data_IF_594213878800
#
_entry.id   IF_594213878800
#
_cell.length_a   1.000
_cell.length_b   1.000
_cell.length_c   1.000
_cell.angle_alpha   90.00
_cell.angle_beta   90.00
_cell.angle_gamma   90.00
#
_symmetry.space_group_name_H-M   'P 1'
#
loop_
_entity.id
_entity.type
_entity.pdbx_description
1 polymer ?
#
# COMPACT_ATOMS: atom_id res chain seq x y z
N UNK A 1 -3.42 26.66 -8.70
CA UNK A 1 -3.09 26.57 -7.50
C UNK A 1 -4.27 26.00 -6.67
N UNK A 2 -3.44 25.04 -5.68
CA UNK A 2 -3.99 24.55 -4.59
C UNK A 2 -4.73 25.20 -3.34
N UNK A 3 -5.66 25.43 -2.67
CA UNK A 3 -6.09 26.24 -1.76
C UNK A 3 -5.92 25.01 -0.37
N UNK A 4 -5.06 25.83 0.44
CA UNK A 4 -5.46 25.11 1.99
C UNK A 4 -5.93 25.01 2.34
N UNK A 5 -6.18 23.99 3.21
CA UNK A 5 -7.48 23.37 3.79
C UNK A 5 -7.01 22.93 5.17
N UNK A 6 -7.74 23.19 6.26
CA UNK A 6 -7.82 23.14 7.74
C UNK A 6 -9.43 22.40 8.22
N UNK A 7 -8.67 21.99 9.65
CA UNK A 7 -9.68 21.23 10.70
C UNK A 7 -9.88 19.71 10.91
N UNK A 8 -10.55 18.96 11.24
CA UNK A 8 -10.34 17.27 11.44
C UNK A 8 -10.44 16.49 10.04
N UNK A 9 -9.49 16.07 10.56
CA UNK A 9 -8.89 15.22 9.10
C UNK A 9 -8.17 15.63 8.40
N UNK A 10 -7.75 17.19 8.64
CA UNK A 10 -6.69 17.71 7.43
C UNK A 10 -5.44 17.62 7.87
N UNK A 11 -4.72 17.52 8.74
CA UNK A 11 -3.89 17.26 9.42
C UNK A 11 -2.56 17.39 8.86
N UNK A 12 -1.14 17.63 8.52
CA UNK A 12 -0.13 17.35 7.38
C UNK A 12 0.50 16.13 8.55
N UNK A 13 1.40 15.78 8.12
CA UNK A 13 2.80 15.25 8.85
C UNK A 13 3.96 15.58 8.17
N UNK A 14 4.83 16.04 9.11
CA UNK A 14 6.07 16.24 8.36
C UNK A 14 6.87 15.06 8.06
N UNK A 15 7.97 15.53 7.39
CA UNK A 15 8.91 14.41 6.66
C UNK A 15 9.99 14.43 7.76
N UNK A 16 9.90 13.08 8.23
CA UNK A 16 11.45 12.92 9.37
C UNK A 16 12.65 12.59 8.72
N UNK A 17 12.64 12.42 7.32
CA UNK A 17 14.03 12.30 6.16
C UNK A 17 13.70 10.92 5.64
N UNK A 18 13.50 10.76 4.76
CA UNK A 18 12.69 10.35 3.75
C UNK A 18 11.34 8.97 4.59
N UNK A 19 10.68 9.76 5.40
CA UNK A 19 9.24 9.25 5.92
C UNK A 19 8.05 9.41 5.04
N UNK A 20 8.15 9.70 3.84
CA UNK A 20 7.19 9.95 2.96
C UNK A 20 6.21 8.55 2.67
N UNK A 21 6.72 7.42 2.65
CA UNK A 21 6.22 5.77 2.63
C UNK A 21 5.11 5.76 4.23
N UNK A 22 5.85 6.18 4.76
CA UNK A 22 4.71 6.13 6.14
C UNK A 22 3.54 6.94 5.98
N UNK A 23 4.28 8.15 5.98
CA UNK A 23 2.74 9.17 5.79
C UNK A 23 2.18 9.01 4.68
N UNK A 24 2.33 8.72 4.08
CA UNK A 24 1.12 7.93 2.86
C UNK A 24 0.22 7.21 3.25
N UNK A 25 1.17 5.72 3.96
CA UNK A 25 0.03 4.35 3.86
C UNK A 25 -0.76 5.54 5.49
N UNK A 26 -0.22 6.06 6.40
CA UNK A 26 -0.96 6.41 7.97
C UNK A 26 -2.03 6.84 7.30
N UNK A 27 -2.02 8.20 6.09
CA UNK A 27 -2.78 9.17 6.21
C UNK A 27 -4.07 8.49 5.01
N UNK A 28 -3.78 7.55 4.64
CA UNK A 28 -4.78 6.57 4.03
C UNK A 28 -5.42 6.06 4.81
N UNK A 29 -4.82 5.12 5.86
CA UNK A 29 -5.29 4.17 6.64
C UNK A 29 -6.24 4.97 7.46
N UNK A 30 -6.00 6.29 8.04
CA UNK A 30 -6.79 6.93 9.29
C UNK A 30 -7.73 7.46 8.39
N UNK A 31 -8.36 7.16 7.02
CA UNK A 31 -9.43 7.43 6.01
C UNK A 31 -10.55 6.33 6.35
N UNK A 32 -9.90 5.12 6.67
CA UNK A 32 -10.81 3.97 6.62
C UNK A 32 -11.59 3.69 7.78
N UNK A 33 -12.64 3.18 7.98
CA UNK A 33 -13.92 3.77 9.18
C UNK A 33 -13.17 2.40 10.39
N UNK A 34 -12.26 1.20 10.12
CA UNK A 34 -11.99 0.67 11.24
C UNK A 34 -10.94 1.04 11.64
N UNK A 35 -9.95 1.36 11.20
CA UNK A 35 -8.68 2.44 11.94
C UNK A 35 -9.59 3.82 12.59
N UNK A 36 -10.24 4.13 12.25
CA UNK A 36 -11.19 5.66 12.75
C UNK A 36 -11.96 5.27 14.07
N UNK A 37 -12.45 4.42 14.08
CA UNK A 37 -13.13 3.68 15.13
C UNK A 37 -12.20 2.95 15.93
N UNK A 38 -11.17 2.32 16.02
CA UNK A 38 -10.80 1.60 16.70
C UNK A 38 -9.77 2.70 17.39
N UNK A 39 -8.58 3.20 16.70
CA UNK A 39 -7.72 3.79 16.94
C UNK A 39 -7.89 5.46 17.60
N UNK A 40 -9.32 6.21 16.67
CA UNK A 40 -9.47 7.24 17.31
C UNK A 40 -10.53 7.75 18.12
N UNK A 41 -11.82 6.76 18.08
CA UNK A 41 -12.95 6.79 18.55
C UNK A 41 -12.82 6.07 19.93
N UNK A 42 -11.90 5.05 19.68
CA UNK A 42 -11.70 4.01 20.98
C UNK A 42 -10.30 4.72 21.97
N UNK A 43 -9.52 6.04 21.00
CA UNK A 43 -8.25 6.25 21.87
C UNK A 43 -8.52 6.67 23.48
N UNK A 44 -9.80 7.29 24.00
CA UNK A 44 -9.85 7.32 25.44
C UNK A 44 -9.56 5.98 26.41
N UNK A 45 -10.26 4.95 25.90
CA UNK A 45 -10.22 3.30 26.76
C UNK A 45 -9.01 3.11 26.24
N UNK A 46 -8.30 2.88 25.11
CA UNK A 46 -6.62 2.83 25.16
C UNK A 46 -5.88 3.41 25.63
N UNK A 47 -6.17 4.93 26.28
CA UNK A 47 -4.88 5.64 27.09
C UNK A 47 -5.43 5.49 28.05
N UNK A 48 -6.71 4.61 28.89
CA UNK A 48 -7.06 4.64 30.31
C UNK A 48 -6.27 3.73 30.70
N UNK A 49 -6.32 2.26 29.87
CA UNK A 49 -6.25 1.16 29.84
C UNK A 49 -4.72 0.92 29.94
N UNK A 50 -3.50 1.68 29.80
CA UNK A 50 -2.21 1.65 29.55
C UNK A 50 -1.61 1.25 30.93
N UNK A 51 -0.72 0.04 30.86
CA UNK A 51 -0.32 -0.46 32.11
C UNK A 51 1.52 -0.62 31.91
N UNK A 52 1.74 0.26 31.32
CA UNK A 52 3.60 -0.13 30.91
C UNK A 52 3.82 1.69 30.24
N UNK A 53 5.10 1.61 29.57
CA UNK A 53 5.37 2.76 29.21
C UNK A 53 4.92 3.16 27.80
N UNK A 54 3.99 3.83 27.66
CA UNK A 54 3.38 4.18 26.51
C UNK A 54 3.80 4.51 25.52
N UNK A 55 5.05 5.11 25.39
CA UNK A 55 6.42 5.11 24.04
C UNK A 55 6.56 4.03 23.89
N UNK A 56 6.22 2.82 24.16
CA UNK A 56 6.87 1.66 23.83
C UNK A 56 5.44 0.20 23.49
N UNK A 57 4.27 1.28 23.55
CA UNK A 57 2.92 0.48 23.21
C UNK A 57 2.27 0.53 22.03
N UNK A 58 2.36 -0.02 20.86
CA UNK A 58 1.62 0.26 19.77
C UNK A 58 0.27 0.58 19.49
N UNK A 59 -0.68 0.44 20.33
CA UNK A 59 -1.71 0.55 20.51
C UNK A 59 -2.26 2.10 20.93
N UNK A 60 -1.59 2.82 21.71
CA UNK A 60 -1.07 4.07 22.37
C UNK A 60 -0.70 4.58 21.33
N UNK A 61 0.29 4.50 20.51
CA UNK A 61 1.14 5.31 19.21
C UNK A 61 0.24 5.10 17.98
N UNK A 62 -0.49 4.20 18.15
CA UNK A 62 -1.56 4.33 17.09
C UNK A 62 -2.52 5.25 17.13
N UNK A 63 -3.09 5.19 18.21
CA UNK A 63 -4.68 5.89 18.65
C UNK A 63 -3.92 7.25 18.96
N UNK A 64 -2.45 7.54 19.52
CA UNK A 64 -2.10 8.93 19.78
C UNK A 64 -1.80 9.82 18.10
N UNK A 65 -1.33 9.24 17.24
CA UNK A 65 -1.29 9.05 15.89
C UNK A 65 -2.49 9.76 15.33
N UNK A 66 -3.73 8.70 15.51
CA UNK A 66 -4.78 8.58 14.64
C UNK A 66 -5.75 10.12 15.56
N UNK A 67 -5.73 10.47 16.76
CA UNK A 67 -6.00 11.84 17.42
C UNK A 67 -5.25 12.68 16.75
N UNK A 68 -3.95 12.57 16.65
CA UNK A 68 -3.30 13.79 15.97
C UNK A 68 -3.73 14.06 14.76
N UNK A 69 -4.14 13.24 13.52
CA UNK A 69 -4.62 13.09 12.89
C UNK A 69 -6.23 13.82 12.52
N UNK A 70 -6.40 13.54 13.34
CA UNK A 70 -8.33 13.62 13.63
C UNK A 70 -8.84 14.60 14.09
N UNK A 71 -8.17 14.75 15.03
CA UNK A 71 -9.22 15.67 16.00
C UNK A 71 -8.91 16.98 15.35
N UNK A 72 -8.20 17.26 14.62
CA UNK A 72 -8.30 18.99 13.90
C UNK A 72 -7.48 19.91 14.53
N UNK A 73 -6.90 19.59 15.83
CA UNK A 73 -5.82 20.47 17.04
C UNK A 73 -4.71 21.15 16.44
N UNK A 74 -4.42 20.31 15.42
CA UNK A 74 -3.06 20.64 14.37
C UNK A 74 -3.13 20.67 12.95
N UNK A 75 -4.61 21.16 12.83
CA UNK A 75 -4.70 21.53 10.98
C UNK A 75 -5.79 23.07 11.47
N UNK A 76 -4.81 23.94 11.92
CA UNK A 76 -5.78 24.94 11.88
C UNK A 76 -4.89 26.55 11.57
N UNK A 77 -5.81 27.08 10.50
CA UNK A 77 -5.28 28.71 9.90
C UNK A 77 -4.51 29.47 10.19
N UNK A 78 -3.13 29.47 9.82
CA UNK A 78 -2.25 30.34 9.97
C UNK A 78 -3.01 31.97 10.51
N UNK A 79 -2.47 32.48 11.67
CA UNK A 79 -3.23 33.75 12.10
C UNK A 79 -2.94 34.73 10.73
N UNK A 80 -3.77 35.80 10.75
CA UNK A 80 -4.67 36.85 9.72
C UNK A 80 -2.47 37.21 9.77
N UNK A 81 -2.67 37.52 8.54
CA UNK A 81 -1.34 38.66 8.00
C UNK A 81 -0.14 37.46 8.13
N UNK A 82 -0.07 36.02 8.06
CA UNK A 82 1.03 35.19 8.50
C UNK A 82 1.26 35.00 6.54
N UNK A 83 2.73 34.64 6.52
CA UNK A 83 2.85 34.53 5.02
C UNK A 83 2.56 33.94 4.38
N UNK A 84 2.01 33.71 2.90
CA UNK A 84 1.08 32.40 2.44
C UNK A 84 1.99 31.05 2.55
N UNK A 85 3.05 30.97 3.04
CA UNK A 85 4.13 29.69 3.22
C UNK A 85 3.91 29.24 4.73
N UNK A 86 3.32 30.12 5.88
CA UNK A 86 3.12 29.66 7.19
C UNK A 86 2.36 28.70 7.30
N UNK A 87 2.51 27.53 6.57
CA UNK A 87 1.13 26.39 6.64
C UNK A 87 2.12 25.85 7.98
N UNK A 88 1.37 25.58 9.16
CA UNK A 88 1.43 24.44 10.16
C UNK A 88 1.82 23.36 9.59
N UNK A 89 2.97 23.27 10.61
CA UNK A 89 3.91 21.89 10.29
C UNK A 89 3.62 20.37 10.13
N UNK A 90 1.83 20.37 10.61
CA UNK A 90 1.41 19.80 10.96
C UNK A 90 1.87 18.21 12.74
N UNK A 91 1.55 17.34 12.35
CA UNK A 91 2.49 16.17 13.34
C UNK A 91 3.80 15.53 12.77
N UNK A 92 4.41 15.27 13.59
CA UNK A 92 5.75 14.67 13.80
C UNK A 92 5.80 13.25 14.95
N UNK A 93 5.38 12.48 14.37
CA UNK A 93 5.09 11.34 14.49
C UNK A 93 6.83 10.21 15.12
N UNK A 94 7.41 10.73 15.41
CA UNK A 94 8.53 10.48 16.01
C UNK A 94 8.57 9.50 16.84
N UNK A 95 7.90 9.04 17.65
CA UNK A 95 7.45 8.04 18.25
C UNK A 95 7.11 6.75 17.71
N UNK A 96 6.05 7.25 17.02
CA UNK A 96 5.66 6.06 16.46
C UNK A 96 6.75 5.01 15.36
N UNK A 97 6.99 6.60 14.55
CA UNK A 97 8.51 5.64 13.76
C UNK A 97 9.70 4.65 14.41
N UNK A 98 10.09 5.54 15.38
CA UNK A 98 10.94 4.62 16.24
C UNK A 98 10.14 3.51 16.36
N UNK A 99 9.36 3.21 17.12
CA UNK A 99 8.22 2.16 17.74
C UNK A 99 8.03 1.31 16.41
N UNK A 100 7.71 1.65 15.59
CA UNK A 100 6.91 0.63 14.40
C UNK A 100 8.38 -0.06 13.30
N UNK A 101 9.61 0.87 13.80
CA UNK A 101 10.57 0.21 12.99
C UNK A 101 12.06 -0.48 13.57
N UNK A 102 11.69 -0.49 15.13
CA UNK A 102 12.67 -1.49 15.87
C UNK A 102 12.54 -2.96 15.59
N UNK A 103 14.01 -2.86 15.50
CA UNK A 103 13.95 -4.10 15.21
C UNK A 103 14.05 -4.70 13.49
N UNK A 104 13.15 -3.70 12.90
CA UNK A 104 13.51 -4.17 11.60
C UNK A 104 14.13 -3.45 10.93
N UNK A 105 14.93 -4.21 9.97
CA UNK A 105 16.40 -3.91 8.69
C UNK A 105 16.08 -2.34 8.08
N UNK A 106 14.89 -2.44 7.48
CA UNK A 106 14.67 -1.65 6.74
C UNK A 106 13.93 -0.08 7.43
N UNK A 107 12.75 -0.67 7.85
CA UNK A 107 12.60 0.86 8.84
C UNK A 107 13.03 1.13 9.98
N UNK A 108 13.85 0.65 10.44
CA UNK A 108 14.74 1.08 11.86
C UNK A 108 15.31 2.52 10.84
N UNK A 109 15.70 2.46 9.91
CA UNK A 109 16.78 3.37 9.08
C UNK A 109 15.97 4.84 8.81
N UNK A 110 17.12 5.52 8.51
CA UNK A 110 16.60 7.08 7.27
C UNK A 110 16.47 7.04 5.90
N UNK A 111 16.49 5.80 5.42
CA UNK A 111 16.53 5.37 3.77
C UNK A 111 15.15 5.20 3.47
N UNK A 112 15.03 5.61 1.89
CA UNK A 112 13.78 5.85 1.66
C UNK A 112 13.10 3.99 1.43
N UNK A 113 11.64 3.92 1.18
CA UNK A 113 11.78 2.32 1.16
C UNK A 113 10.27 2.28 0.45
N UNK A 114 9.97 1.28 0.06
CA UNK A 114 8.80 0.68 -0.30
C UNK A 114 7.39 0.47 0.49
N UNK A 115 6.67 1.50 -0.21
CA UNK A 115 5.05 1.70 0.69
C UNK A 115 4.37 0.09 0.89
N UNK A 116 4.56 -0.68 -0.45
CA UNK A 116 3.88 -2.26 -0.25
C UNK A 116 4.23 -3.07 1.00
N UNK A 117 5.61 -2.86 1.12
CA UNK A 117 6.42 -3.71 2.24
C UNK A 117 6.12 -2.86 3.35
N UNK A 118 5.82 -1.20 3.39
CA UNK A 118 5.51 -0.95 5.07
C UNK A 118 4.03 -1.39 5.18
N UNK A 119 3.31 -1.27 4.09
CA UNK A 119 1.71 -2.01 4.68
C UNK A 119 1.75 -3.26 5.08
N UNK A 120 2.49 -4.23 4.52
CA UNK A 120 2.83 -5.37 5.18
C UNK A 120 3.24 -5.71 6.62
N UNK A 121 4.12 -5.27 6.90
CA UNK A 121 4.79 -4.90 7.79
C UNK A 121 3.83 -4.59 9.00
N UNK A 122 3.16 -3.63 8.65
CA UNK A 122 2.39 -2.63 9.20
C UNK A 122 1.07 -3.46 9.99
N UNK A 123 0.14 -4.18 9.01
CA UNK A 123 -0.71 -5.14 9.17
C UNK A 123 -0.08 -6.24 9.93
N UNK A 124 0.90 -6.83 9.89
CA UNK A 124 1.95 -8.10 10.60
C UNK A 124 1.63 -7.24 12.06
N UNK A 125 2.43 -5.91 12.08
CA UNK A 125 2.08 -5.32 13.80
C UNK A 125 0.96 -5.24 14.47
N UNK A 126 -0.10 -5.17 13.65
CA UNK A 126 -1.52 -5.05 13.81
C UNK A 126 -2.13 -6.49 14.17
N UNK A 127 -2.11 -7.31 13.54
CA UNK A 127 -2.20 -8.88 13.69
C UNK A 127 -2.04 -9.04 15.42
N UNK A 128 -0.50 -8.88 15.69
CA UNK A 128 0.41 -9.05 16.66
C UNK A 128 -0.07 -8.63 17.62
N UNK A 129 -0.29 -7.36 17.84
CA UNK A 129 -1.58 -6.64 18.60
C UNK A 129 -2.44 -5.98 18.82
N UNK A 130 -3.96 -7.42 18.28
CA UNK A 130 -5.04 -7.11 18.11
C UNK A 130 -5.27 -8.62 18.29
N UNK A 131 -4.62 -9.39 18.93
CA UNK A 131 -4.93 -10.89 19.92
C UNK A 131 -5.58 -10.25 21.06
N UNK A 132 -7.08 -11.20 20.61
CA UNK A 132 -8.36 -11.13 21.26
C UNK A 132 -8.80 -9.69 21.30
N UNK A 133 -8.98 -8.75 20.49
CA UNK A 133 -9.56 -7.66 20.09
C UNK A 133 -9.75 -6.96 18.83
N UNK A 134 -10.60 -6.64 18.15
CA UNK A 134 -10.93 -6.49 16.91
C UNK A 134 -9.74 -5.92 15.75
N UNK A 135 -9.17 -6.03 15.01
CA UNK A 135 -8.04 -6.15 14.39
C UNK A 135 -8.62 -5.06 13.13
N UNK A 136 -8.44 -4.03 12.88
CA UNK A 136 -8.89 -3.35 11.72
C UNK A 136 -8.30 -3.36 10.27
N UNK A 137 -7.16 -4.26 10.34
CA UNK A 137 -6.55 -4.96 9.32
C UNK A 137 -7.35 -5.86 8.90
N UNK A 138 -8.64 -6.63 9.13
CA UNK A 138 -9.22 -7.50 8.66
C UNK A 138 -9.81 -6.99 7.40
N UNK A 139 -10.52 -5.86 7.08
CA UNK A 139 -11.16 -4.84 6.24
C UNK A 139 -10.43 -4.96 5.26
N UNK A 140 -9.18 -5.80 5.03
CA UNK A 140 -8.20 -5.86 3.52
C UNK A 140 -8.54 -7.10 3.36
N UNK A 141 -8.98 -7.79 3.96
CA UNK A 141 -8.68 -9.63 3.55
C UNK A 141 -9.82 -10.04 2.93
N UNK A 142 -9.47 -10.76 1.57
CA UNK A 142 -10.11 -11.48 0.69
C UNK A 142 -9.53 -12.60 0.47
N UNK A 143 -10.75 -13.71 -0.29
CA UNK A 143 -10.12 -15.18 -1.00
C UNK A 143 -9.95 -14.79 -2.36
N UNK A 144 -8.61 -15.59 -2.46
CA UNK A 144 -8.26 -15.86 -3.68
C UNK A 144 -8.10 -17.52 -4.66
N UNK A 145 -9.16 -17.99 -5.33
CA UNK A 145 -9.03 -19.09 -5.85
C UNK A 145 -7.70 -19.34 -7.14
N UNK A 146 -7.52 -20.15 -7.10
CA UNK A 146 -6.67 -20.61 -7.69
C UNK A 146 -7.18 -22.09 -8.44
N UNK A 147 -7.43 -22.51 -10.00
CA UNK A 147 -8.20 -23.42 -9.73
C UNK A 147 -7.06 -23.96 -11.33
N UNK A 148 -6.46 -25.35 -10.74
CA UNK A 148 -5.92 -26.26 -11.90
C UNK A 148 -6.70 -27.41 -12.39
N UNK A 149 -6.41 -27.31 -13.88
CA UNK A 149 -6.81 -28.57 -14.81
C UNK A 149 -6.18 -29.21 -15.49
N UNK A 150 -6.28 -30.38 -15.26
CA UNK A 150 -5.20 -31.41 -16.13
C UNK A 150 -5.83 -31.25 -17.13
N UNK A 151 -4.36 -31.41 -18.32
CA UNK A 151 -4.71 -31.64 -19.68
C UNK A 151 -5.32 -32.44 -20.41
N UNK A 152 -4.60 -33.88 -19.55
CA UNK A 152 -5.32 -35.56 -19.98
C UNK A 152 -6.31 -35.61 -19.45
N UNK A 153 -6.28 -35.93 -17.94
CA UNK A 153 -7.64 -36.29 -17.25
C UNK A 153 -8.62 -35.94 -17.14
N UNK A 154 -8.59 -34.33 -17.55
CA UNK A 154 -9.70 -33.22 -17.27
C UNK A 154 -9.91 -33.13 -15.87
N UNK A 155 -9.51 -33.58 -14.95
CA UNK A 155 -9.95 -33.41 -12.96
C UNK A 155 -9.12 -31.98 -12.82
N UNK A 156 -9.39 -31.84 -11.87
CA UNK A 156 -9.72 -30.55 -11.40
C UNK A 156 -9.05 -30.20 -9.69
N UNK A 157 -8.27 -29.27 -9.30
CA UNK A 157 -8.13 -28.99 -8.10
C UNK A 157 -8.37 -27.63 -7.46
N UNK A 158 -8.84 -27.15 -6.72
CA UNK A 158 -9.26 -26.01 -6.48
C UNK A 158 -8.52 -25.24 -5.07
N UNK A 159 -7.61 -24.34 -5.13
CA UNK A 159 -6.54 -23.93 -3.95
C UNK A 159 -7.08 -22.51 -3.71
N UNK A 160 -7.40 -22.10 -2.24
CA UNK A 160 -7.36 -20.44 -1.73
C UNK A 160 -6.88 -20.55 -0.80
N UNK A 161 -6.40 -19.31 -1.50
CA UNK A 161 -4.85 -18.12 -0.32
C UNK A 161 -5.98 -17.05 -0.02
N UNK A 162 -5.80 -16.61 1.58
CA UNK A 162 -6.02 -15.19 1.96
C UNK A 162 -4.97 -14.29 1.34
N UNK A 163 -5.45 -13.14 0.95
CA UNK A 163 -4.61 -11.69 0.57
C UNK A 163 -5.15 -10.54 1.46
N UNK A 164 -4.30 -9.48 1.21
CA UNK A 164 -4.85 -8.40 1.82
C UNK A 164 -4.80 -7.31 0.45
N UNK A 165 -3.95 -7.50 -0.59
CA UNK A 165 -3.85 -6.68 -1.74
C UNK A 165 -3.49 -7.74 -3.12
N UNK A 166 -4.14 -7.28 -3.79
CA UNK A 166 -4.43 -7.78 -5.07
C UNK A 166 -3.62 -6.92 -6.21
N UNK A 167 -2.52 -7.76 -6.32
CA UNK A 167 -1.13 -7.72 -7.43
C UNK A 167 -1.48 -7.45 -8.94
N UNK A 168 -1.67 -6.76 -9.22
CA UNK A 168 -2.51 -6.17 -10.85
C UNK A 168 -0.29 -6.29 -11.27
N UNK A 169 -0.20 -6.95 -12.41
CA UNK A 169 1.04 -7.19 -13.49
C UNK A 169 0.21 -6.17 -13.95
N UNK A 170 1.42 -4.95 -15.03
CA UNK A 170 1.24 -4.40 -15.79
C UNK A 170 1.39 -4.64 -17.46
N UNK A 171 0.87 -4.92 -18.22
CA UNK A 171 0.75 -5.84 -19.62
C UNK A 171 1.49 -4.76 -20.46
N UNK A 172 2.71 -4.49 -20.74
CA UNK A 172 3.20 -3.49 -21.49
C UNK A 172 3.15 -3.65 -23.02
N UNK A 173 2.50 -4.92 -23.09
CA UNK A 173 2.44 -5.63 -24.52
C UNK A 173 0.42 -5.24 -24.94
N UNK A 174 -0.04 -4.25 -23.82
CA UNK A 174 -1.48 -3.83 -23.62
C UNK A 174 -1.41 -2.18 -24.11
N UNK A 175 0.19 -1.69 -23.68
CA UNK A 175 0.01 -0.41 -24.28
C UNK A 175 -0.63 0.06 -25.77
N UNK A 176 -1.39 1.43 -25.81
CA UNK A 176 -2.04 1.63 -26.71
C UNK A 176 -1.73 2.94 -27.67
N UNK A 177 -0.61 3.36 -27.22
CA UNK A 177 0.55 4.24 -27.75
C UNK A 177 1.71 3.71 -27.85
N UNK A 178 2.36 2.44 -28.31
CA UNK A 178 3.17 1.32 -28.42
C UNK A 178 4.18 2.45 -29.22
N UNK A 179 3.77 3.08 -30.28
CA UNK A 179 5.02 4.14 -31.65
C UNK A 179 5.39 5.20 -30.84
N UNK A 180 4.29 5.65 -30.04
CA UNK A 180 5.10 7.26 -29.00
C UNK A 180 5.81 7.21 -27.96
N UNK A 181 5.98 5.71 -27.45
CA UNK A 181 6.54 4.91 -26.60
C UNK A 181 7.71 5.04 -27.30
N UNK A 182 7.64 4.05 -28.17
CA UNK A 182 9.05 3.59 -29.01
C UNK A 182 9.97 4.98 -29.39
N UNK A 183 8.96 6.16 -30.26
CA UNK A 183 9.63 7.31 -30.64
C UNK A 183 10.28 7.97 -29.37
N UNK A 184 9.37 8.32 -28.53
CA UNK A 184 10.55 8.67 -27.09
C UNK A 184 11.65 8.04 -26.40
N UNK A 185 11.62 6.71 -26.67
CA UNK A 185 12.77 5.83 -26.35
C UNK A 185 13.80 5.83 -26.75
N UNK A 186 13.68 6.02 -28.47
CA UNK A 186 14.55 6.09 -29.73
C UNK A 186 15.20 7.55 -29.42
N UNK A 187 14.69 9.00 -28.75
CA UNK A 187 15.37 10.41 -29.19
C UNK A 187 15.64 10.34 -27.32
N UNK A 188 15.33 9.46 -26.41
CA UNK A 188 16.09 9.27 -25.04
C UNK A 188 17.30 9.31 -25.21
N UNK A 189 17.14 7.64 -25.99
CA UNK A 189 18.38 7.14 -26.00
C UNK A 189 19.79 7.40 -27.31
N UNK A 190 19.24 8.72 -27.76
CA UNK A 190 20.15 9.55 -28.69
C UNK A 190 20.42 10.54 -28.40
N UNK A 191 19.69 11.39 -27.61
CA UNK A 191 20.28 12.83 -26.56
C UNK A 191 20.81 11.78 -25.22
N UNK A 192 21.29 10.56 -24.68
CA UNK A 192 21.77 10.09 -23.74
C UNK A 192 23.13 10.13 -24.58
N UNK A 193 23.45 9.39 -25.59
CA UNK A 193 24.42 8.85 -26.07
C UNK A 193 25.41 10.32 -26.36
N UNK A 194 24.35 11.53 -26.39
CA UNK A 194 25.01 13.03 -26.74
C UNK A 194 25.42 13.82 -25.31
N UNK A 195 25.48 12.60 -24.36
CA UNK A 195 25.41 13.50 -22.71
C UNK A 195 24.21 14.48 -22.59
N UNK A 196 23.18 14.50 -23.31
CA UNK A 196 22.28 15.41 -22.74
C UNK A 196 21.01 14.65 -22.31
N UNK A 197 20.10 15.58 -21.52
CA UNK A 197 19.10 14.90 -21.11
C UNK A 197 17.79 15.32 -21.83
N UNK A 198 16.50 14.89 -21.69
CA UNK A 198 15.14 15.34 -22.38
C UNK A 198 14.65 15.87 -21.22
N UNK A 199 13.86 17.40 -21.54
CA UNK A 199 12.74 18.13 -20.79
C UNK A 199 12.06 17.16 -20.03
N UNK A 200 11.94 17.08 -18.27
CA UNK A 200 11.04 16.65 -17.72
C UNK A 200 9.08 16.23 -18.30
N UNK A 201 8.62 17.22 -18.85
CA UNK A 201 7.22 17.37 -19.45
C UNK A 201 7.43 16.91 -21.14
N UNK A 202 8.52 16.53 -21.51
CA UNK A 202 8.61 15.71 -22.48
C UNK A 202 8.44 14.08 -22.49
N UNK A 203 8.37 13.73 -21.37
CA UNK A 203 8.54 12.28 -21.13
C UNK A 203 7.06 11.47 -21.57
N UNK A 204 7.32 10.61 -22.23
CA UNK A 204 5.97 9.97 -22.60
C UNK A 204 6.00 8.56 -22.34
N UNK A 205 4.69 7.80 -21.25
CA UNK A 205 4.94 6.93 -20.50
C UNK A 205 3.74 5.88 -21.67
N UNK A 206 4.19 4.45 -21.07
CA UNK A 206 3.04 3.97 -21.62
C UNK A 206 1.73 3.67 -21.18
N UNK A 207 0.54 4.19 -21.92
CA UNK A 207 -0.23 4.19 -21.54
C UNK A 207 -1.38 2.64 -21.50
N UNK A 208 -1.92 2.16 -21.01
CA UNK A 208 -2.47 1.00 -20.71
C UNK A 208 -3.64 0.65 -19.62
N UNK A 209 -4.88 0.35 -20.31
CA UNK A 209 -5.97 0.69 -19.79
C UNK A 209 -6.08 -0.09 -18.54
N UNK A 210 -6.60 0.10 -17.96
CA UNK A 210 -6.84 -0.54 -16.35
C UNK A 210 -7.45 -1.85 -16.26
N UNK A 211 -7.87 -2.19 -17.01
CA UNK A 211 -8.93 -3.09 -17.40
C UNK A 211 -7.59 -4.78 -17.44
N UNK A 212 -6.97 -3.19 -18.99
CA UNK A 212 -5.92 -4.71 -19.66
C UNK A 212 -5.01 -5.37 -17.97
N UNK A 213 -5.18 -4.51 -17.19
CA UNK A 213 -4.47 -5.44 -15.98
C UNK A 213 -5.09 -6.23 -15.57
N UNK A 214 -6.57 -6.22 -15.14
CA UNK A 214 -7.51 -7.52 -14.47
C UNK A 214 -7.79 -8.49 -15.41
N UNK A 215 -7.97 -8.17 -16.78
CA UNK A 215 -7.65 -9.48 -17.81
C UNK A 215 -6.71 -10.53 -17.60
N UNK A 216 -5.35 -9.76 -17.48
CA UNK A 216 -4.06 -10.26 -17.05
C UNK A 216 -4.16 -10.76 -15.68
N UNK A 217 -4.45 -10.49 -14.75
CA UNK A 217 -4.42 -11.20 -13.66
C UNK A 217 -6.00 -12.33 -13.25
N UNK A 218 -6.87 -12.46 -14.07
CA UNK A 218 -7.42 -13.64 -14.96
C UNK A 218 -7.51 -14.57 -15.59
N UNK A 219 -6.59 -13.70 -16.55
CA UNK A 219 -5.76 -14.68 -17.54
C UNK A 219 -5.57 -16.25 -17.29
N UNK A 220 -5.52 -17.08 -18.17
CA UNK A 220 -5.41 -18.76 -17.95
C UNK A 220 -3.82 -18.77 -18.37
N UNK A 221 -3.22 -19.41 -17.35
CA UNK A 221 -2.03 -19.79 -18.12
C UNK A 221 -1.72 -21.58 -17.79
N UNK A 222 -0.90 -21.34 -18.77
CA UNK A 222 -0.32 -23.51 -19.22
C UNK A 222 0.82 -23.06 -18.06
N UNK A 223 0.43 -24.37 -17.05
CA UNK A 223 2.12 -24.55 -16.81
C UNK A 223 2.29 -25.67 -17.29
N UNK A 224 3.91 -25.90 -17.27
CA UNK A 224 4.01 -27.22 -18.16
C UNK A 224 4.60 -28.17 -17.22
N UNK A 225 5.02 -29.37 -17.16
CA UNK A 225 5.76 -30.19 -16.42
C UNK A 225 4.83 -30.60 -15.00
N UNK A 226 3.25 -30.69 -15.11
CA UNK A 226 2.64 -30.60 -13.87
C UNK A 226 2.66 -32.41 -12.91
N UNK A 227 2.75 -32.01 -12.47
CA UNK A 227 2.53 -33.59 -11.96
C UNK A 227 1.01 -33.99 -12.00
N UNK A 228 0.29 -34.69 -12.31
CA UNK A 228 -0.71 -35.04 -12.40
C UNK A 228 -1.20 -36.34 -11.22
N UNK A 229 -1.97 -36.73 -10.38
CA UNK A 229 -1.74 -37.42 -9.48
C UNK A 229 -2.71 -38.22 -10.03
N UNK A 230 -3.94 -38.01 -10.66
CA UNK A 230 -5.16 -38.37 -11.45
C UNK A 230 -4.43 -39.23 -12.87
N UNK A 231 -3.34 -39.07 -13.25
CA UNK A 231 -2.44 -39.75 -14.59
C UNK A 231 -1.14 -40.11 -14.20
N UNK A 232 -0.54 -40.38 -12.53
CA UNK A 232 0.67 -40.62 -12.31
C UNK A 232 1.60 -40.50 -12.57
N UNK A 233 1.75 -38.92 -13.79
CA UNK A 233 2.70 -38.59 -14.57
C UNK A 233 2.88 -37.04 -14.68
N UNK A 234 3.66 -36.55 -15.37
CA UNK A 234 4.13 -35.44 -15.42
C UNK A 234 3.20 -34.65 -17.01
N UNK A 235 2.65 -33.82 -16.95
CA UNK A 235 1.52 -33.45 -17.66
C UNK A 235 1.23 -31.69 -18.19
N UNK A 236 0.44 -31.41 -18.71
CA UNK A 236 0.67 -29.86 -19.09
C UNK A 236 -0.71 -29.97 -18.22
N UNK A 237 -0.80 -28.21 -17.27
CA UNK A 237 -1.79 -28.20 -16.68
C UNK A 237 -2.44 -26.68 -16.72
N UNK A 238 -3.65 -26.32 -16.64
CA UNK A 238 -4.47 -24.71 -17.07
C UNK A 238 -4.44 -24.62 -15.27
N UNK A 239 -4.08 -23.41 -15.50
CA UNK A 239 -4.39 -22.47 -13.72
C UNK A 239 -5.04 -21.09 -14.16
N UNK A 240 -6.14 -20.98 -13.44
CA UNK A 240 -6.77 -19.99 -13.77
C UNK A 240 -7.10 -19.13 -12.28
N UNK A 241 -6.52 -17.73 -11.69
CA UNK A 241 -6.79 -17.48 -10.96
C UNK A 241 -8.32 -16.86 -10.96
N UNK A 242 -9.00 -16.68 -9.88
CA UNK A 242 -10.28 -15.48 -9.40
C UNK A 242 -10.12 -15.24 -8.10
N UNK A 243 -11.04 -14.19 -7.53
CA UNK A 243 -11.52 -13.41 -6.63
C UNK A 243 -12.86 -14.51 -6.00
N UNK A 244 -12.48 -15.25 -4.59
CA UNK A 244 -13.26 -16.06 -4.11
C UNK A 244 -14.06 -15.46 -3.15
N UNK A 245 -13.71 -14.44 -2.38
CA UNK A 245 -14.17 -13.13 -1.91
C UNK A 245 -14.12 -11.78 -2.38
N UNK A 246 -15.00 -10.83 -2.19
CA UNK A 246 -13.94 -9.40 -2.00
C UNK A 246 -14.03 -8.67 -0.28
N UNK A 247 -13.64 -8.15 -0.13
CA UNK A 247 -13.02 -7.77 1.03
C UNK A 247 -13.71 -6.70 1.64
#
# INVERSE_FOLDING_TARGET
SLKPIYGPGYTGMTNMGNSCYLNSVMQTLFKIPDFIHKYFDGAESIFSNATGDPAEDFNIQMAKLGYGLLSGKYSVPPPPGSPVDADPPGICPRMFKTLIGKGHPEFSTKKQQDVHEFLLHLLTLLERNSKNHENPGECFKFQVEERFQCSTSKKVKYLTRSEVILPLSIPLDAAINKDEVAAYEARKTEAESLGKHLAPDSVVRPRIKFFSCLESFTQSEVINNFYSTAVGNNVTARKTTRLASFP
#
